data_IF_386030861884
#
_entry.id   IF_386030861884
#
_cell.length_a   1.000
_cell.length_b   1.000
_cell.length_c   1.000
_cell.angle_alpha   90.00
_cell.angle_beta   90.00
_cell.angle_gamma   90.00
#
_symmetry.space_group_name_H-M   'P 1'
#
loop_
_entity.id
_entity.type
_entity.pdbx_description
1 polymer ?
#
# COMPACT_ATOMS: atom_id res chain seq x y z
N UNK A 1 50.95 44.14 21.76
CA UNK A 1 50.62 42.20 21.97
C UNK A 1 49.06 42.18 22.16
N UNK A 2 47.98 41.86 20.92
CA UNK A 2 47.20 41.10 21.30
C UNK A 2 46.72 40.33 20.02
N UNK A 3 47.10 39.30 19.98
CA UNK A 3 46.84 38.41 19.20
C UNK A 3 44.98 38.15 18.34
N UNK A 4 44.49 38.53 17.34
CA UNK A 4 43.53 37.83 17.35
C UNK A 4 43.44 36.24 16.47
N UNK A 5 42.95 35.42 17.40
CA UNK A 5 42.51 34.49 17.16
C UNK A 5 41.57 34.38 16.53
N UNK A 6 41.51 34.31 15.13
CA UNK A 6 40.62 33.48 14.20
C UNK A 6 40.14 32.16 14.70
N UNK A 7 38.93 31.75 14.97
CA UNK A 7 38.15 30.69 14.74
C UNK A 7 37.76 30.63 13.44
N UNK A 8 38.49 29.84 12.61
CA UNK A 8 37.97 29.10 11.40
C UNK A 8 37.12 28.45 11.70
N UNK A 9 35.80 28.48 11.83
CA UNK A 9 35.19 27.10 11.80
C UNK A 9 34.82 26.56 10.27
N UNK A 10 36.20 25.60 10.21
CA UNK A 10 36.26 24.67 8.76
C UNK A 10 34.71 23.74 8.94
N UNK A 11 33.83 23.20 7.81
CA UNK A 11 33.30 23.21 7.10
C UNK A 11 33.36 21.13 7.79
N UNK A 12 32.59 20.53 8.64
CA UNK A 12 32.60 19.27 9.02
C UNK A 12 33.49 18.62 7.68
N UNK A 13 34.11 17.62 7.57
CA UNK A 13 34.93 16.87 6.77
C UNK A 13 33.86 16.29 5.98
N UNK A 14 33.43 15.55 4.87
CA UNK A 14 32.45 14.66 4.78
C UNK A 14 33.75 13.86 3.98
N UNK A 15 33.85 12.16 4.20
CA UNK A 15 34.50 11.13 3.59
C UNK A 15 33.30 10.85 2.56
N UNK A 16 33.80 11.14 1.29
CA UNK A 16 33.20 10.10 0.10
C UNK A 16 33.88 9.35 0.17
N UNK A 17 33.12 7.72 -0.52
CA UNK A 17 33.50 6.92 -1.42
C UNK A 17 33.47 6.94 -2.30
N UNK A 18 34.28 7.30 -3.47
CA UNK A 18 34.22 6.84 -4.96
C UNK A 18 33.46 5.35 -5.28
N UNK A 19 32.52 6.06 -5.92
CA UNK A 19 31.28 4.87 -6.82
C UNK A 19 32.07 4.65 -7.82
N UNK A 20 33.19 3.43 -7.84
CA UNK A 20 33.37 3.36 -9.35
C UNK A 20 32.74 2.59 -9.81
N UNK A 21 32.20 3.07 -11.22
CA UNK A 21 31.00 2.28 -12.23
C UNK A 21 31.54 0.88 -12.33
N UNK A 22 30.46 0.50 -12.20
CA UNK A 22 30.89 -0.95 -12.60
C UNK A 22 30.22 -1.09 -14.53
N UNK A 23 31.00 -1.83 -14.96
CA UNK A 23 30.62 -1.95 -16.37
C UNK A 23 29.74 -3.09 -16.39
N UNK A 24 28.67 -2.45 -17.10
CA UNK A 24 27.41 -3.15 -17.82
C UNK A 24 27.61 -3.74 -19.02
N UNK A 25 27.76 -4.99 -19.45
CA UNK A 25 27.17 -5.60 -21.00
C UNK A 25 25.77 -5.60 -21.11
N UNK A 26 25.37 -6.04 -22.01
CA UNK A 26 23.48 -6.20 -22.14
C UNK A 26 23.82 -7.46 -22.30
N UNK A 27 22.69 -8.51 -21.64
CA UNK A 27 22.73 -10.07 -21.44
C UNK A 27 22.07 -10.12 -22.81
N UNK A 28 22.54 -11.05 -23.89
CA UNK A 28 21.95 -11.30 -25.32
C UNK A 28 21.20 -12.04 -24.70
N UNK A 29 19.64 -12.01 -24.44
CA UNK A 29 18.35 -12.99 -24.93
C UNK A 29 18.55 -13.96 -25.70
N UNK A 30 17.74 -14.91 -25.97
CA UNK A 30 17.13 -15.78 -26.86
C UNK A 30 15.62 -15.40 -26.76
N UNK A 31 14.74 -15.58 -27.87
CA UNK A 31 13.64 -15.77 -28.18
C UNK A 31 13.18 -16.90 -28.20
N UNK A 32 12.63 -17.75 -27.34
CA UNK A 32 11.78 -19.33 -27.71
C UNK A 32 9.93 -18.90 -27.87
N UNK A 33 9.72 -19.58 -28.82
CA UNK A 33 8.71 -19.30 -29.28
C UNK A 33 7.31 -19.97 -27.95
N UNK A 34 6.69 -19.83 -27.96
CA UNK A 34 5.24 -20.51 -27.40
C UNK A 34 4.05 -20.91 -27.59
N UNK A 35 3.58 -21.53 -27.90
CA UNK A 35 1.93 -21.70 -28.53
C UNK A 35 0.92 -21.39 -27.51
N UNK A 36 0.61 -19.83 -27.02
CA UNK A 36 -0.27 -19.71 -26.14
C UNK A 36 0.08 -19.98 -24.39
N UNK A 37 1.01 -20.02 -23.96
CA UNK A 37 1.25 -19.88 -22.99
C UNK A 37 0.44 -19.75 -21.42
N UNK A 38 0.01 -20.16 -20.34
CA UNK A 38 -0.97 -19.60 -19.18
C UNK A 38 0.16 -18.85 -18.38
N UNK A 39 0.16 -17.44 -18.34
CA UNK A 39 0.88 -16.89 -16.88
C UNK A 39 0.30 -16.54 -16.00
N UNK A 40 1.13 -16.22 -15.12
CA UNK A 40 0.13 -15.74 -13.53
C UNK A 40 0.80 -14.60 -13.71
N UNK A 41 0.04 -13.42 -13.20
CA UNK A 41 0.62 -12.25 -13.18
C UNK A 41 -0.93 -11.10 -12.64
N UNK A 42 0.33 -9.62 -12.24
CA UNK A 42 -0.90 -8.89 -11.24
C UNK A 42 -1.81 -8.43 -12.14
N UNK A 43 -3.16 -8.54 -11.99
CA UNK A 43 -4.34 -7.76 -13.17
C UNK A 43 -4.69 -6.66 -12.18
N UNK A 44 -4.60 -5.40 -12.47
CA UNK A 44 -5.11 -4.30 -11.94
C UNK A 44 -6.58 -4.37 -12.09
N UNK A 45 -7.11 -4.33 -10.92
CA UNK A 45 -8.87 -4.26 -10.79
C UNK A 45 -9.45 -3.11 -10.65
N UNK A 46 -8.50 -2.13 -9.82
CA UNK A 46 -9.35 -0.78 -9.83
C UNK A 46 -8.24 0.19 -9.18
N UNK A 47 -8.03 1.32 -9.49
CA UNK A 47 -7.48 2.98 -9.24
C UNK A 47 -7.77 3.62 -9.14
N UNK A 48 -8.50 3.36 -8.14
CA UNK A 48 -9.38 4.79 -7.32
C UNK A 48 -8.77 5.74 -6.52
N UNK A 49 -8.79 7.21 -6.79
CA UNK A 49 -8.38 8.02 -5.88
C UNK A 49 -9.36 8.52 -4.80
N UNK A 50 -8.81 8.52 -3.90
CA UNK A 50 -9.81 8.21 -2.53
C UNK A 50 -9.76 10.05 -1.73
N UNK A 51 -10.31 9.98 -1.54
CA UNK A 51 -10.73 11.90 -0.42
C UNK A 51 -10.75 11.42 0.74
N UNK A 52 -9.80 11.65 1.66
CA UNK A 52 -9.71 11.51 2.92
C UNK A 52 -9.14 12.84 3.94
N UNK A 53 -10.66 12.88 4.18
CA UNK A 53 -10.24 14.36 5.11
C UNK A 53 -9.65 14.13 6.93
N UNK A 54 -8.93 15.02 7.33
CA UNK A 54 -8.38 14.40 8.72
C UNK A 54 -8.02 15.92 9.36
N UNK A 55 -8.41 15.65 10.70
CA UNK A 55 -7.74 17.22 11.35
C UNK A 55 -7.13 16.44 12.62
N UNK A 56 -5.98 17.62 13.12
CA UNK A 56 -5.13 16.55 13.92
C UNK A 56 -4.14 17.67 14.49
N UNK A 57 -4.76 17.90 15.74
CA UNK A 57 -3.48 18.70 16.29
C UNK A 57 -2.49 18.27 16.70
N UNK A 58 -1.09 18.83 16.38
CA UNK A 58 0.03 18.68 16.64
C UNK A 58 1.20 19.94 17.83
N UNK A 59 1.12 18.99 18.76
CA UNK A 59 2.10 19.52 19.91
C UNK A 59 3.76 19.96 19.70
N UNK A 60 4.04 21.12 20.01
CA UNK A 60 4.93 21.92 19.45
C UNK A 60 5.97 22.22 21.03
N UNK A 61 7.03 21.31 20.89
CA UNK A 61 7.74 21.44 22.43
C UNK A 61 9.21 21.81 22.43
N UNK A 62 10.37 23.30 22.34
CA UNK A 62 9.64 24.52 22.67
C UNK A 62 8.27 24.97 21.91
N UNK A 63 7.68 26.36 22.33
CA UNK A 63 6.31 26.49 21.50
C UNK A 63 7.14 27.42 20.05
N UNK A 64 6.56 27.54 19.20
CA UNK A 64 7.00 27.61 18.17
C UNK A 64 6.70 29.19 17.91
N UNK A 65 7.41 30.02 17.21
CA UNK A 65 7.10 31.19 16.79
C UNK A 65 6.55 31.47 15.16
N UNK A 66 7.39 30.46 14.60
CA UNK A 66 6.93 30.76 13.10
C UNK A 66 7.10 28.98 12.55
N UNK A 67 6.31 28.34 11.97
CA UNK A 67 6.70 27.70 11.08
C UNK A 67 7.63 27.13 9.55
N UNK A 68 8.66 26.77 9.25
CA UNK A 68 9.52 27.22 8.24
C UNK A 68 9.03 26.32 6.80
N UNK A 69 9.19 25.02 7.61
CA UNK A 69 8.89 23.86 6.34
C UNK A 69 8.23 22.69 7.11
N UNK A 70 7.32 22.39 6.31
CA UNK A 70 7.14 20.63 6.59
C UNK A 70 7.02 20.07 4.89
N UNK A 71 7.88 19.07 5.09
CA UNK A 71 8.51 17.58 4.18
C UNK A 71 6.39 16.86 5.20
N UNK A 72 6.41 15.98 3.91
CA UNK A 72 5.20 14.90 4.08
C UNK A 72 5.55 13.76 3.23
N UNK A 73 5.00 12.55 3.75
CA UNK A 73 4.79 11.65 3.08
C UNK A 73 3.57 10.63 3.46
N UNK A 74 2.75 10.29 2.70
CA UNK A 74 2.08 8.65 2.95
C UNK A 74 2.39 7.60 3.40
N UNK A 75 2.29 6.60 4.29
CA UNK A 75 2.67 5.29 4.88
C UNK A 75 1.36 4.88 4.75
N UNK A 76 0.60 4.02 3.83
CA UNK A 76 -0.28 2.90 3.61
C UNK A 76 0.51 1.58 4.48
N UNK A 77 -0.69 1.14 5.44
CA UNK A 77 -0.46 0.54 6.31
C UNK A 77 -1.43 -1.14 6.28
N UNK A 78 -2.52 -0.50 5.97
CA UNK A 78 -3.71 -1.47 5.26
C UNK A 78 -4.21 -0.87 3.67
N UNK A 79 -4.41 -1.83 2.72
CA UNK A 79 -4.98 -2.05 2.05
C UNK A 79 -6.11 -3.51 2.09
N UNK A 80 -7.24 -3.50 2.17
CA UNK A 80 -7.98 -4.70 2.31
C UNK A 80 -9.36 -4.82 0.96
N UNK A 81 -9.44 -5.81 0.41
CA UNK A 81 -10.73 -5.77 -0.21
C UNK A 81 -11.71 -6.67 0.28
N UNK A 82 -12.91 -6.32 0.81
CA UNK A 82 -13.70 -7.02 1.31
C UNK A 82 -15.07 -7.11 0.08
N UNK A 83 -15.16 -8.15 -0.21
CA UNK A 83 -16.23 -8.35 -1.58
C UNK A 83 -17.75 -8.57 -0.47
N UNK A 84 -18.96 -7.85 -1.42
CA UNK A 84 -20.44 -7.77 -0.88
C UNK A 84 -21.33 -8.01 -1.53
N UNK A 85 -20.48 -8.70 -3.08
CA UNK A 85 -21.48 -9.33 -3.69
C UNK A 85 -21.10 -9.88 -5.15
N UNK A 86 -21.84 -10.91 -5.19
CA UNK A 86 -20.98 -11.89 -6.22
C UNK A 86 -21.46 -13.01 -7.55
N UNK A 87 -21.03 -12.97 -8.00
CA UNK A 87 -21.36 -13.79 -9.40
C UNK A 87 -20.63 -14.71 -9.81
N UNK A 88 -21.37 -16.14 -9.51
CA UNK A 88 -21.09 -17.54 -10.29
C UNK A 88 -19.92 -17.51 -11.51
N UNK A 89 -19.17 -17.99 -12.00
CA UNK A 89 -17.90 -18.31 -12.99
C UNK A 89 -18.74 -19.87 -13.80
N UNK A 90 -19.65 -19.60 -14.47
CA UNK A 90 -20.25 -20.26 -15.32
C UNK A 90 -19.25 -21.63 -15.10
N UNK A 91 -19.77 -23.15 -14.71
CA UNK A 91 -18.85 -24.61 -14.58
C UNK A 91 -17.81 -24.71 -13.87
N UNK A 92 -17.72 -23.77 -12.68
CA UNK A 92 -16.54 -23.20 -11.89
C UNK A 92 -16.91 -23.12 -10.42
N UNK A 93 -16.04 -23.58 -9.36
CA UNK A 93 -16.32 -23.25 -8.16
C UNK A 93 -15.66 -21.76 -7.55
N UNK A 94 -15.42 -20.63 -8.30
CA UNK A 94 -14.85 -19.20 -8.74
C UNK A 94 -16.20 -18.53 -8.45
N UNK A 95 -16.39 -17.34 -7.78
CA UNK A 95 -17.05 -16.46 -8.36
C UNK A 95 -16.28 -14.88 -8.80
N UNK A 96 -16.68 -13.93 -9.82
CA UNK A 96 -16.39 -12.94 -9.81
C UNK A 96 -16.70 -11.67 -8.70
N UNK A 97 -16.15 -10.94 -8.12
CA UNK A 97 -16.70 -9.95 -7.23
C UNK A 97 -17.37 -8.86 -8.14
N UNK A 98 -18.55 -8.42 -7.67
CA UNK A 98 -19.34 -7.52 -8.34
C UNK A 98 -19.20 -6.32 -7.71
N UNK A 99 -19.07 -6.24 -6.49
CA UNK A 99 -19.30 -5.12 -5.29
C UNK A 99 -18.56 -5.59 -4.39
N UNK A 100 -17.60 -4.31 -3.64
CA UNK A 100 -16.55 -4.84 -2.87
C UNK A 100 -16.75 -3.35 -2.20
N UNK A 101 -16.12 -3.60 -0.42
CA UNK A 101 -15.39 -2.35 0.23
C UNK A 101 -14.26 -2.53 0.11
N UNK A 102 -13.76 -1.38 -0.26
CA UNK A 102 -11.91 -1.25 0.08
C UNK A 102 -11.60 -0.25 0.92
N UNK A 103 -11.25 -0.98 2.29
CA UNK A 103 -10.83 -0.50 3.31
C UNK A 103 -9.03 -0.25 3.38
N UNK A 104 -9.07 0.96 3.75
CA UNK A 104 -7.42 1.73 3.29
C UNK A 104 -7.65 2.49 4.67
N UNK A 105 -6.10 2.13 5.36
CA UNK A 105 -5.39 2.45 6.72
C UNK A 105 -4.11 3.32 6.58
N UNK A 106 -3.56 4.15 7.57
CA UNK A 106 -2.02 4.61 7.08
C UNK A 106 -1.96 5.76 7.97
N UNK A 107 -0.84 6.49 7.82
CA UNK A 107 -0.65 7.70 8.37
C UNK A 107 -0.08 8.45 7.45
N UNK A 108 -0.27 10.09 7.72
CA UNK A 108 1.32 11.22 7.26
C UNK A 108 1.95 11.51 8.28
N UNK A 109 3.30 10.91 7.08
CA UNK A 109 4.32 11.59 8.18
C UNK A 109 4.66 12.60 8.07
N UNK A 110 4.49 14.12 8.85
CA UNK A 110 5.07 15.07 8.70
C UNK A 110 6.53 15.30 9.55
N UNK A 111 7.52 16.08 8.60
CA UNK A 111 8.80 16.62 9.03
C UNK A 111 8.38 18.09 9.45
N UNK A 112 8.49 18.20 10.60
CA UNK A 112 8.28 19.83 10.78
C UNK A 112 8.97 20.83 11.25
N UNK A 113 9.74 21.46 10.48
CA UNK A 113 10.97 22.64 10.79
C UNK A 113 10.59 23.82 11.12
N UNK A 114 10.76 24.51 12.57
CA UNK A 114 9.92 25.45 13.16
C UNK A 114 11.25 26.49 13.64
N UNK A 115 10.71 27.72 14.42
CA UNK A 115 11.71 28.22 15.33
C UNK A 115 10.91 28.70 16.19
N UNK A 116 11.49 28.77 17.42
CA UNK A 116 11.05 28.69 19.32
C UNK A 116 11.27 30.16 19.72
N UNK A 117 11.83 31.00 18.63
CA UNK A 117 11.79 32.16 19.45
C UNK A 117 12.34 33.13 18.06
N UNK A 118 11.86 34.93 18.11
CA UNK A 118 11.85 35.78 17.24
C UNK A 118 13.77 36.16 17.04
N UNK A 119 13.54 36.71 16.24
CA UNK A 119 14.50 37.25 15.66
C UNK A 119 15.81 36.36 16.08
N UNK A 120 16.24 35.76 15.21
CA UNK A 120 17.58 35.05 15.02
C UNK A 120 17.40 33.64 16.15
N UNK A 121 15.96 33.19 15.92
CA UNK A 121 16.00 31.83 16.66
C UNK A 121 16.57 30.18 15.73
N UNK A 122 16.87 29.31 17.35
CA UNK A 122 17.67 27.99 16.31
C UNK A 122 16.26 27.39 16.07
N UNK A 123 16.55 26.64 15.18
CA UNK A 123 15.43 25.87 13.86
C UNK A 123 15.57 24.95 14.85
N UNK A 124 14.30 23.79 15.07
CA UNK A 124 13.48 23.06 16.00
C UNK A 124 13.40 22.21 14.85
N UNK A 125 13.70 20.34 14.91
CA UNK A 125 12.42 19.52 14.40
C UNK A 125 11.46 19.15 15.18
N UNK A 126 10.40 18.88 14.45
CA UNK A 126 9.80 18.02 15.25
C UNK A 126 8.96 16.71 14.21
N UNK A 127 8.92 15.41 14.89
CA UNK A 127 8.11 14.94 13.27
C UNK A 127 7.03 14.14 14.27
N UNK A 128 5.69 14.16 13.07
CA UNK A 128 4.27 13.65 13.74
C UNK A 128 4.03 12.67 12.71
N UNK A 129 3.30 11.49 13.36
CA UNK A 129 2.39 11.02 12.54
C UNK A 129 0.86 10.85 12.58
N UNK A 130 0.42 11.37 11.50
CA UNK A 130 -1.00 11.43 11.40
C UNK A 130 -2.17 10.58 10.93
N UNK A 131 -2.70 9.77 12.02
CA UNK A 131 -3.41 8.62 11.44
C UNK A 131 -4.43 8.68 10.63
N UNK A 132 -4.81 8.15 9.36
CA UNK A 132 -6.15 8.09 8.99
C UNK A 132 -6.68 6.35 8.56
N UNK A 133 -8.11 6.46 8.90
CA UNK A 133 -8.76 4.90 7.68
C UNK A 133 -9.88 5.11 7.58
N UNK A 134 -10.06 4.58 6.21
CA UNK A 134 -11.85 4.98 6.01
C UNK A 134 -11.94 3.54 5.17
N UNK A 135 -13.23 3.51 4.33
CA UNK A 135 -13.58 2.86 2.79
C UNK A 135 -13.93 3.35 2.16
N UNK A 136 -14.05 2.75 1.00
CA UNK A 136 -14.91 3.26 -0.27
C UNK A 136 -15.51 2.13 -0.99
N UNK A 137 -16.86 2.26 -1.54
CA UNK A 137 -17.23 1.59 -2.42
C UNK A 137 -16.57 0.83 -3.76
N UNK A 138 -16.20 -0.13 -4.16
CA UNK A 138 -15.79 -0.61 -5.39
C UNK A 138 -16.81 -1.52 -6.23
N UNK A 139 -17.45 -0.75 -7.47
CA UNK A 139 -17.63 -1.56 -8.49
C UNK A 139 -17.32 -1.86 -9.38
N UNK A 140 -16.89 -3.32 -10.15
CA UNK A 140 -16.54 -4.14 -10.91
C UNK A 140 -17.28 -4.39 -12.04
N UNK A 141 -16.54 -4.53 -13.57
CA UNK A 141 -17.58 -4.69 -14.64
C UNK A 141 -18.35 -6.14 -14.51
N UNK A 142 -18.89 -5.70 -14.74
CA UNK A 142 -19.58 -7.29 -15.62
C UNK A 142 -19.41 -7.93 -16.78
N UNK A 143 -18.78 -7.31 -17.73
CA UNK A 143 -18.46 -7.61 -19.34
C UNK A 143 -17.72 -8.92 -19.49
N UNK A 144 -18.42 -9.73 -19.93
CA UNK A 144 -16.57 -10.61 -20.33
C UNK A 144 -15.90 -9.85 -20.83
N UNK A 145 -14.69 -10.68 -19.77
CA UNK A 145 -13.15 -10.08 -20.19
C UNK A 145 -13.27 -8.93 -19.20
N UNK A 146 -14.26 -8.49 -18.57
CA UNK A 146 -13.69 -7.13 -17.40
C UNK A 146 -13.24 -7.80 -16.57
N UNK A 147 -11.76 -6.91 -15.73
CA UNK A 147 -11.11 -6.95 -14.65
C UNK A 147 -11.82 -7.08 -13.28
N UNK A 148 -11.57 -8.23 -12.43
CA UNK A 148 -12.37 -8.71 -11.25
C UNK A 148 -11.97 -9.75 -10.54
N UNK A 149 -11.99 -9.46 -8.68
CA UNK A 149 -11.43 -9.90 -8.52
C UNK A 149 -12.58 -11.53 -8.43
N UNK A 150 -11.52 -12.32 -8.27
CA UNK A 150 -12.09 -13.83 -8.83
C UNK A 150 -11.54 -14.75 -7.22
N UNK A 151 -12.55 -15.03 -6.49
CA UNK A 151 -12.67 -15.92 -5.19
C UNK A 151 -13.21 -17.05 -5.12
N UNK A 152 -12.54 -18.00 -4.72
CA UNK A 152 -13.06 -19.32 -4.22
C UNK A 152 -14.35 -19.45 -3.53
N UNK A 153 -14.98 -20.62 -3.96
CA UNK A 153 -16.28 -20.78 -2.63
C UNK A 153 -15.29 -21.39 -1.23
N UNK A 154 -16.64 -21.12 -0.62
CA UNK A 154 -16.12 -21.69 0.98
C UNK A 154 -17.39 -22.39 1.28
N UNK A 155 -17.85 -23.44 1.37
CA UNK A 155 -18.94 -24.14 1.99
C UNK A 155 -18.73 -25.26 2.99
N UNK A 156 -19.72 -25.05 3.94
CA UNK A 156 -20.02 -25.79 5.09
C UNK A 156 -21.40 -26.44 5.09
N UNK A 157 -20.92 -27.48 5.10
CA UNK A 157 -22.63 -29.02 4.95
C UNK A 157 -22.22 -29.56 6.05
N UNK A 158 -23.98 -29.47 7.07
CA UNK A 158 -23.84 -30.42 7.93
C UNK A 158 -25.06 -31.27 7.96
N UNK A 159 -24.94 -32.73 7.68
CA UNK A 159 -26.19 -33.31 8.11
C UNK A 159 -25.97 -34.04 9.23
N UNK A 160 -27.68 -33.46 10.05
CA UNK A 160 -27.97 -33.93 10.96
C UNK A 160 -28.73 -35.39 11.01
N UNK A 161 -28.78 -36.06 11.92
CA UNK A 161 -29.33 -37.27 11.97
C UNK A 161 -30.36 -37.33 13.22
N UNK A 162 -31.26 -38.22 12.30
CA UNK A 162 -32.98 -38.17 13.42
C UNK A 162 -32.59 -39.11 14.68
N UNK A 163 -33.12 -38.88 15.80
CA UNK A 163 -32.92 -39.98 16.90
C UNK A 163 -33.62 -41.21 17.07
N UNK A 164 -32.74 -42.08 16.65
CA UNK A 164 -33.29 -43.35 16.41
C UNK A 164 -34.19 -44.07 17.13
N UNK A 165 -34.65 -43.51 18.41
CA UNK A 165 -35.68 -43.69 19.07
C UNK A 165 -37.01 -43.46 19.28
N UNK A 166 -37.27 -42.12 18.77
CA UNK A 166 -37.91 -41.23 17.79
C UNK A 166 -38.59 -41.07 16.75
N UNK A 167 -37.67 -40.72 15.77
CA UNK A 167 -37.87 -40.53 14.73
C UNK A 167 -38.69 -39.06 14.36
N UNK A 168 -38.80 -38.31 15.32
CA UNK A 168 -39.46 -37.39 15.33
C UNK A 168 -38.16 -35.80 15.28
N UNK A 169 -37.39 -36.11 16.29
CA UNK A 169 -36.45 -35.12 16.68
C UNK A 169 -34.64 -35.24 16.02
N UNK A 170 -34.21 -34.54 15.99
CA UNK A 170 -32.60 -34.23 15.54
C UNK A 170 -31.55 -34.72 16.53
N UNK A 171 -31.10 -35.46 16.38
CA UNK A 171 -29.99 -36.33 16.84
C UNK A 171 -28.63 -35.33 17.41
N UNK A 172 -28.52 -34.09 18.15
CA UNK A 172 -27.97 -33.57 18.72
C UNK A 172 -26.24 -34.23 18.75
N UNK A 173 -26.41 -35.05 19.18
CA UNK A 173 -24.61 -35.72 19.79
C UNK A 173 -24.55 -36.25 18.39
N UNK A 174 -25.19 -36.20 17.22
CA UNK A 174 -24.94 -37.28 16.20
C UNK A 174 -24.39 -36.51 14.85
N UNK A 175 -23.86 -35.35 14.45
CA UNK A 175 -23.94 -34.83 12.74
C UNK A 175 -22.21 -35.55 11.95
N UNK A 176 -22.73 -35.37 10.70
CA UNK A 176 -21.92 -35.38 9.52
C UNK A 176 -21.59 -34.04 9.15
N UNK A 177 -20.29 -34.13 9.07
CA UNK A 177 -19.47 -32.63 9.01
C UNK A 177 -18.47 -32.32 7.41
N UNK A 178 -18.69 -31.54 6.76
CA UNK A 178 -18.06 -31.92 5.44
C UNK A 178 -17.96 -30.11 5.22
N UNK A 179 -16.43 -30.10 5.20
CA UNK A 179 -15.58 -28.58 4.77
C UNK A 179 -15.25 -28.63 3.24
N UNK A 180 -15.72 -27.71 2.21
CA UNK A 180 -14.76 -27.50 0.92
C UNK A 180 -14.07 -26.25 1.33
N UNK A 181 -12.63 -25.96 1.16
CA UNK A 181 -12.46 -24.41 1.37
C UNK A 181 -11.41 -24.68 -0.15
N UNK A 182 -11.71 -23.71 -0.91
CA UNK A 182 -10.94 -22.90 -2.27
C UNK A 182 -10.11 -22.26 -1.83
N UNK A 183 -8.91 -22.20 -2.08
CA UNK A 183 -7.73 -20.88 -1.66
C UNK A 183 -7.31 -20.65 -2.96
N UNK A 184 -7.30 -19.10 -3.52
CA UNK A 184 -6.73 -17.81 -4.54
C UNK A 184 -6.15 -16.99 -3.67
N UNK A 185 -5.49 -16.56 -4.79
CA UNK A 185 -4.88 -15.32 -4.09
C UNK A 185 -5.49 -13.89 -3.91
N UNK A 186 -4.96 -13.23 -2.41
CA UNK A 186 -6.05 -12.06 -1.96
C UNK A 186 -5.90 -10.94 -3.05
N UNK A 187 -7.04 -10.35 -3.43
CA UNK A 187 -6.24 -9.15 -3.63
C UNK A 187 -5.67 -7.75 -2.90
N UNK A 188 -4.44 -6.94 -3.54
CA UNK A 188 -3.42 -6.46 -2.08
C UNK A 188 -3.42 -5.04 -3.09
N UNK A 189 -3.25 -4.15 -2.39
CA UNK A 189 -2.98 -2.96 -2.46
C UNK A 189 -1.37 -2.15 -2.58
N UNK A 190 -1.47 -1.08 -3.70
CA UNK A 190 0.10 0.15 -4.30
C UNK A 190 -0.40 0.72 -3.88
N UNK A 191 0.69 1.80 -3.18
CA UNK A 191 0.16 2.81 -3.27
C UNK A 191 0.72 3.55 -4.79
N UNK A 192 0.25 4.28 -5.40
CA UNK A 192 0.56 5.30 -6.57
C UNK A 192 0.90 6.72 -6.71
N UNK A 193 -0.39 7.21 -5.99
CA UNK A 193 0.02 8.95 -5.49
C UNK A 193 -0.31 9.16 -4.08
N UNK A 194 0.01 10.64 -3.73
CA UNK A 194 -0.71 11.21 -2.58
C UNK A 194 -0.77 12.57 -3.29
N UNK A 195 -1.52 13.29 -3.31
CA UNK A 195 -1.84 15.28 -2.54
C UNK A 195 -2.45 15.57 -1.72
N UNK A 196 -1.67 16.86 -1.41
CA UNK A 196 -2.09 17.52 -0.08
C UNK A 196 -2.82 18.57 -0.32
N UNK A 197 -4.11 19.07 0.12
CA UNK A 197 -4.24 20.43 0.50
C UNK A 197 -4.73 20.32 1.92
N UNK A 198 -4.19 21.54 2.38
CA UNK A 198 -3.88 22.13 3.97
C UNK A 198 -4.60 23.12 4.09
N UNK A 199 -4.91 23.35 5.70
CA UNK A 199 -4.89 24.32 6.39
C UNK A 199 -4.33 24.28 7.47
N UNK A 200 -3.22 25.10 8.00
CA UNK A 200 -2.39 24.93 9.13
C UNK A 200 -2.82 25.96 9.89
N UNK A 201 -2.82 26.35 11.44
CA UNK A 201 -3.48 27.36 12.37
C UNK A 201 -3.12 26.63 13.55
N UNK A 202 -2.80 27.92 14.83
CA UNK A 202 -2.58 28.22 15.75
C UNK A 202 -4.28 27.87 16.26
N UNK A 203 -4.69 27.13 17.20
CA UNK A 203 -6.35 27.53 17.90
C UNK A 203 -6.52 28.47 18.68
N UNK A 204 -5.49 29.38 18.71
CA UNK A 204 -5.29 30.39 19.60
C UNK A 204 -4.40 31.66 18.66
N UNK A 205 -4.98 32.28 18.15
CA UNK A 205 -4.07 33.33 17.94
C UNK A 205 -3.25 33.99 18.65
N UNK A 206 -1.79 33.72 18.21
CA UNK A 206 -0.58 34.13 18.41
C UNK A 206 -0.54 35.89 18.15
N UNK A 207 0.16 36.85 19.10
CA UNK A 207 0.49 37.85 18.63
C UNK A 207 1.65 37.87 17.57
N UNK A 208 1.77 38.82 16.65
CA UNK A 208 3.35 39.03 16.37
C UNK A 208 4.16 38.77 16.61
N UNK A 209 5.04 37.96 16.92
CA UNK A 209 5.90 38.02 17.37
C UNK A 209 5.79 36.47 18.70
N UNK A 210 4.52 36.40 18.76
CA UNK A 210 3.89 35.40 20.09
C UNK A 210 4.57 34.24 19.70
N UNK A 211 4.52 33.09 20.53
CA UNK A 211 4.49 31.65 20.60
C UNK A 211 3.07 30.72 20.47
N UNK A 212 2.95 29.33 19.63
CA UNK A 212 2.14 29.07 19.91
C UNK A 212 2.56 26.97 19.97
N UNK A 213 2.12 26.55 21.27
CA UNK A 213 2.61 25.18 21.63
C UNK A 213 1.74 24.42 20.47
N UNK A 214 0.98 24.45 20.09
CA UNK A 214 -0.40 23.48 19.22
C UNK A 214 -0.89 23.85 17.89
N UNK A 215 -0.11 23.14 16.84
CA UNK A 215 -1.02 23.51 15.17
C UNK A 215 -1.70 22.60 14.93
N UNK A 216 -2.61 23.16 14.93
CA UNK A 216 -4.13 22.43 14.76
C UNK A 216 -4.05 22.51 12.99
N UNK A 217 -4.33 21.35 12.47
CA UNK A 217 -3.95 20.95 10.70
C UNK A 217 -5.34 20.28 10.18
N UNK A 218 -6.26 21.03 9.29
CA UNK A 218 -7.35 20.20 8.40
C UNK A 218 -6.47 19.95 7.26
N UNK A 219 -6.15 18.52 6.77
CA UNK A 219 -5.97 18.01 6.05
C UNK A 219 -6.92 17.39 4.97
N UNK A 220 -7.00 17.54 3.72
CA UNK A 220 -7.78 16.97 2.75
C UNK A 220 -6.41 16.27 2.00
N UNK A 221 -6.52 14.85 2.11
CA UNK A 221 -5.43 13.55 1.27
C UNK A 221 -6.28 12.82 -0.03
N UNK A 222 -5.99 13.39 -1.11
CA UNK A 222 -6.35 12.29 -2.00
C UNK A 222 -5.30 11.47 -2.54
N UNK A 223 -5.69 10.08 -2.17
CA UNK A 223 -4.91 8.97 -2.22
C UNK A 223 -5.16 8.11 -3.52
N UNK A 224 -4.13 8.02 -4.42
CA UNK A 224 -4.74 6.93 -5.43
C UNK A 224 -3.67 5.96 -5.32
N UNK A 225 -4.57 4.67 -5.37
CA UNK A 225 -4.58 3.41 -4.66
C UNK A 225 -4.97 2.45 -5.84
N UNK A 226 -3.95 1.31 -5.94
CA UNK A 226 -4.23 0.83 -7.34
C UNK A 226 -4.75 -0.55 -6.23
N UNK A 227 -5.55 -1.44 -6.38
CA UNK A 227 -5.85 -2.60 -6.08
C UNK A 227 -5.66 -3.78 -7.23
N UNK A 228 -4.63 -4.62 -6.76
CA UNK A 228 -4.59 -5.75 -8.04
C UNK A 228 -4.74 -7.02 -7.50
N UNK A 229 -4.99 -7.84 -8.33
CA UNK A 229 -5.03 -9.41 -8.19
C UNK A 229 -4.17 -10.19 -8.72
N UNK A 230 -3.02 -11.17 -8.31
CA UNK A 230 -2.50 -12.33 -9.36
C UNK A 230 -3.93 -13.37 -9.91
N UNK A 231 -3.46 -13.01 -11.21
CA UNK A 231 -4.30 -14.21 -11.75
C UNK A 231 -3.84 -14.93 -12.70
N UNK A 232 -4.00 -16.12 -13.22
CA UNK A 232 -3.94 -16.58 -14.61
C UNK A 232 -4.29 -16.62 -15.74
N UNK A 233 -3.40 -16.05 -16.71
CA UNK A 233 -3.70 -15.04 -18.19
C UNK A 233 -3.41 -16.23 -19.46
N UNK A 234 -4.43 -16.45 -20.33
CA UNK A 234 -3.63 -17.24 -21.57
C UNK A 234 -2.93 -16.11 -22.58
N UNK A 235 -1.92 -16.14 -22.97
CA UNK A 235 -1.52 -15.35 -23.90
C UNK A 235 -1.86 -15.69 -25.27
N UNK A 236 -1.85 -14.88 -26.31
CA UNK A 236 -2.07 -15.49 -27.68
C UNK A 236 -1.40 -16.00 -28.70
N UNK A 237 -1.56 -16.30 -29.61
CA UNK A 237 -0.74 -17.35 -30.40
C UNK A 237 0.45 -16.26 -30.99
N UNK A 238 1.96 -16.44 -31.17
CA UNK A 238 2.86 -15.65 -31.42
C UNK A 238 3.79 -15.23 -30.21
N UNK A 239 3.61 -15.69 -28.87
CA UNK A 239 3.97 -15.21 -27.87
C UNK A 239 5.21 -15.83 -27.67
N UNK A 240 6.41 -15.04 -27.00
CA UNK A 240 7.59 -15.57 -26.80
C UNK A 240 8.25 -16.01 -25.52
N UNK A 241 8.89 -16.77 -25.32
CA UNK A 241 9.36 -16.51 -23.77
C UNK A 241 10.44 -15.88 -24.17
N UNK A 242 11.24 -15.58 -23.20
CA UNK A 242 12.64 -14.29 -23.33
C UNK A 242 13.92 -15.40 -22.47
N UNK A 243 14.73 -15.61 -22.83
CA UNK A 243 15.47 -16.26 -21.90
C UNK A 243 17.13 -16.01 -22.25
N UNK A 244 17.51 -15.90 -20.67
CA UNK A 244 19.02 -14.56 -20.76
C UNK A 244 19.91 -15.99 -21.55
N UNK A 245 20.84 -15.61 -22.47
CA UNK A 245 22.47 -16.30 -22.56
C UNK A 245 23.34 -15.91 -21.57
N UNK A 246 23.67 -16.73 -21.01
CA UNK A 246 24.60 -17.11 -20.05
C UNK A 246 25.61 -17.59 -20.35
N UNK A 247 26.27 -17.59 -21.39
CA UNK A 247 27.52 -18.16 -21.67
C UNK A 247 28.88 -18.91 -20.87
N UNK A 248 29.02 -17.42 -20.01
CA UNK A 248 30.43 -18.10 -18.87
C UNK A 248 30.04 -18.72 -17.51
N UNK A 249 28.50 -19.00 -17.39
CA UNK A 249 28.51 -20.01 -16.23
C UNK A 249 27.76 -21.20 -16.17
N UNK A 250 28.03 -21.66 -17.48
CA UNK A 250 27.85 -23.64 -17.45
C UNK A 250 28.54 -24.07 -16.84
N UNK A 251 28.10 -25.10 -15.71
CA UNK A 251 28.85 -25.78 -14.59
C UNK A 251 29.62 -27.03 -16.01
N UNK A 252 30.68 -27.45 -15.92
CA UNK A 252 31.30 -28.61 -16.29
C UNK A 252 30.13 -29.56 -16.70
N UNK A 253 30.07 -30.02 -17.85
CA UNK A 253 29.53 -30.88 -18.13
C UNK A 253 29.31 -32.54 -17.15
N UNK A 254 29.00 -33.33 -16.35
CA UNK A 254 29.16 -33.96 -15.55
C UNK A 254 29.86 -35.40 -16.46
N UNK A 255 30.63 -36.20 -15.80
CA UNK A 255 30.92 -37.58 -16.94
C UNK A 255 30.09 -38.37 -16.86
#
# INVERSE_FOLDING_TARGET
>A
MSDQLESQFQPCPVTSTEQIPLTNEITPVVTTPVTTPTIKVPVVLAEPTLQIVVESDITLSPAATEIKRVKKNVFLNQVKLVPVSFARIGGTDFFRVTRAKLFVAGHIRKNIEYASSACNGALRDRIADVPFSGFTDLIFPQTPGGATPILGISEFAEANFLNERTQMDARLDKAFFQNLVKYNEQPFGELVAANFFELDFSPIMAAPEGTFSTLREKIVLELTVKVLQVQQIRLGAGSSVITPVLLGLTPPPSP
#
